data_IF_181342127106
#
_entry.id   IF_181342127106
#
_cell.length_a   1.000
_cell.length_b   1.000
_cell.length_c   1.000
_cell.angle_alpha   90.00
_cell.angle_beta   90.00
_cell.angle_gamma   90.00
#
_symmetry.space_group_name_H-M   'P 1'
#
loop_
_entity.id
_entity.type
_entity.pdbx_description
1 polymer ?
#
# COMPACT_ATOMS: atom_id res chain seq x y z
N UNK A 1 -14.64 -1.29 -4.98
CA UNK A 1 -15.49 -1.07 -4.11
C UNK A 1 -16.08 -0.53 -3.96
N UNK A 2 -17.17 -0.67 -2.90
CA UNK A 2 -18.72 0.12 -2.84
C UNK A 2 -18.87 0.68 -1.99
N UNK A 3 -19.23 1.98 -1.90
CA UNK A 3 -19.45 3.45 -1.00
C UNK A 3 -21.05 3.30 -0.36
N UNK A 4 -20.74 3.23 0.52
CA UNK A 4 -21.90 2.88 1.62
C UNK A 4 -22.19 4.35 2.30
N UNK A 5 -22.83 5.54 2.11
CA UNK A 5 -22.58 6.67 2.66
C UNK A 5 -21.81 7.43 2.57
N UNK A 6 -20.52 7.64 3.67
CA UNK A 6 -19.71 8.17 3.80
C UNK A 6 -18.18 6.78 4.13
N UNK A 7 -19.19 5.49 4.01
CA UNK A 7 -17.66 4.36 4.39
C UNK A 7 -17.61 3.60 2.87
N UNK A 8 -16.07 3.73 2.67
CA UNK A 8 -15.64 3.33 2.01
C UNK A 8 -15.23 1.32 1.96
N UNK A 9 -15.99 0.50 1.35
CA UNK A 9 -15.38 -0.94 1.88
C UNK A 9 -15.59 -1.44 0.42
N UNK A 10 -14.47 -2.58 1.09
CA UNK A 10 -14.09 -3.67 0.04
C UNK A 10 -12.87 -4.08 0.10
N UNK A 11 -12.21 -5.21 -0.79
CA UNK A 11 -10.88 -5.50 -0.77
C UNK A 11 -9.66 -4.21 -0.30
N UNK A 12 -9.82 -3.38 -1.13
CA UNK A 12 -9.00 -2.45 -1.21
C UNK A 12 -8.88 -1.57 0.00
N UNK A 13 -9.61 -1.75 0.64
CA UNK A 13 -9.68 -1.27 2.21
C UNK A 13 -8.65 -2.23 3.11
N UNK A 14 -9.23 -3.14 2.88
CA UNK A 14 -8.48 -4.59 3.59
C UNK A 14 -7.10 -4.27 3.93
N UNK A 15 -6.69 -4.54 2.11
CA UNK A 15 -5.41 -4.17 1.41
C UNK A 15 -4.47 -2.90 2.06
N UNK A 16 -4.96 -1.76 2.26
CA UNK A 16 -4.45 -0.86 2.94
C UNK A 16 -4.74 -0.75 4.46
N UNK A 17 -5.23 -1.60 5.00
CA UNK A 17 -5.21 -1.86 6.09
C UNK A 17 -4.00 -2.82 7.03
N UNK A 18 -3.67 -3.79 5.75
CA UNK A 18 -2.75 -4.66 5.66
C UNK A 18 -1.30 -3.99 5.54
N UNK A 19 -1.46 -3.48 4.82
CA UNK A 19 0.00 -2.34 4.27
C UNK A 19 0.24 -1.28 5.84
N UNK A 20 -0.57 -0.76 6.30
CA UNK A 20 -0.40 -0.04 7.39
C UNK A 20 0.51 -0.82 8.51
N UNK A 21 -0.20 -1.83 8.39
CA UNK A 21 -0.20 -2.92 9.72
C UNK A 21 1.57 -3.21 9.29
N UNK A 22 1.70 -3.51 7.87
CA UNK A 22 3.40 -4.21 8.15
C UNK A 22 4.73 -3.32 7.95
N UNK A 23 4.03 -1.83 7.63
CA UNK A 23 5.15 -0.16 8.05
C UNK A 23 5.81 -0.47 9.47
N UNK A 24 7.06 -0.15 9.76
CA UNK A 24 7.63 0.02 10.46
C UNK A 24 7.29 1.64 11.37
N UNK A 25 8.14 1.78 12.71
CA UNK A 25 7.72 3.08 13.07
C UNK A 25 8.36 3.90 12.52
N UNK A 26 7.59 4.93 12.29
CA UNK A 26 8.50 6.21 10.78
C UNK A 26 8.19 6.14 9.75
N UNK A 27 7.32 4.82 9.35
CA UNK A 27 7.44 4.79 7.47
C UNK A 27 6.20 4.37 7.11
N UNK A 28 6.72 5.55 6.15
CA UNK A 28 5.29 5.45 5.03
C UNK A 28 5.30 4.33 3.95
N UNK A 29 4.43 3.27 4.35
CA UNK A 29 4.78 1.93 3.21
C UNK A 29 3.23 2.06 2.21
N UNK A 30 3.59 1.78 0.80
CA UNK A 30 2.90 1.93 -0.28
C UNK A 30 2.64 0.46 -0.70
N UNK A 31 1.60 0.23 -1.62
CA UNK A 31 1.66 -0.90 -2.68
C UNK A 31 1.76 -0.70 -4.14
N UNK A 32 2.73 -1.31 -4.81
CA UNK A 32 3.34 -1.09 -6.41
C UNK A 32 1.91 -0.91 -7.23
N UNK A 33 0.93 -0.91 -6.96
CA UNK A 33 -0.28 -0.01 -7.72
C UNK A 33 -0.20 1.21 -7.31
N UNK A 34 0.07 2.01 -5.79
CA UNK A 34 0.44 3.37 -5.80
C UNK A 34 1.73 3.88 -6.90
N UNK A 35 2.86 3.22 -6.15
CA UNK A 35 3.91 3.61 -6.68
C UNK A 35 3.86 3.21 -8.16
N UNK A 36 3.17 2.89 -8.98
CA UNK A 36 3.27 2.70 -10.59
C UNK A 36 2.11 4.00 -10.92
N UNK A 37 0.90 4.30 -10.31
CA UNK A 37 0.20 5.62 -10.16
C UNK A 37 0.67 6.96 -10.00
N UNK A 38 1.73 6.80 -9.82
CA UNK A 38 2.70 8.30 -9.32
C UNK A 38 3.93 8.42 -9.81
N UNK A 39 3.99 7.40 -10.71
CA UNK A 39 5.52 7.71 -11.70
C UNK A 39 5.92 9.14 -11.97
N UNK A 40 6.77 9.28 -11.78
CA UNK A 40 7.14 11.02 -12.21
C UNK A 40 6.70 12.16 -11.35
N UNK A 41 6.12 11.74 -10.68
CA UNK A 41 5.94 12.68 -8.93
C UNK A 41 7.19 13.76 -8.71
N UNK A 42 8.11 12.49 -8.75
CA UNK A 42 9.68 12.99 -8.02
C UNK A 42 9.68 11.96 -6.68
N UNK A 43 8.55 11.64 -6.01
CA UNK A 43 8.78 10.94 -4.73
C UNK A 43 9.27 9.08 -5.42
N UNK A 44 10.51 9.67 -4.39
CA UNK A 44 11.41 7.98 -3.97
C UNK A 44 10.93 7.13 -3.96
N UNK A 45 10.88 5.43 -4.14
CA UNK A 45 10.60 4.53 -3.38
C UNK A 45 11.82 3.52 -3.28
N UNK A 46 11.60 2.46 -2.00
CA UNK A 46 12.29 1.51 -2.02
C UNK A 46 11.86 0.23 -1.54
N UNK A 47 12.00 -0.71 -2.12
CA UNK A 47 11.75 -1.98 -2.42
C UNK A 47 12.24 -2.98 -1.32
N UNK A 48 10.69 -3.12 -0.26
CA UNK A 48 10.80 -3.56 0.76
C UNK A 48 10.11 -5.40 0.85
N UNK A 49 10.27 -5.63 -0.49
CA UNK A 49 10.21 -7.30 -1.29
C UNK A 49 8.76 -7.64 -1.18
N UNK A 50 8.09 -8.99 -1.16
CA UNK A 50 6.47 -9.30 -1.08
C UNK A 50 6.45 -9.76 0.22
N UNK A 51 5.08 -9.46 0.11
CA UNK A 51 4.06 -9.43 1.72
C UNK A 51 3.17 -10.04 1.17
N UNK A 52 3.01 -11.18 2.02
CA UNK A 52 1.64 -11.77 2.05
C UNK A 52 0.85 -11.10 2.87
N UNK A 53 -0.72 -10.66 2.17
CA UNK A 53 -0.93 -10.12 3.26
C UNK A 53 -2.40 -10.71 3.90
N UNK A 54 -2.27 -11.01 4.99
CA UNK A 54 -3.79 -11.81 5.53
C UNK A 54 -5.07 -11.45 5.34
N UNK A 55 -5.49 -12.56 4.52
CA UNK A 55 -7.05 -12.25 4.55
C UNK A 55 -7.41 -11.50 2.62
N UNK A 56 -6.17 -11.25 1.88
CA UNK A 56 -5.82 -10.67 0.57
C UNK A 56 -4.78 -11.49 0.19
N UNK A 57 -5.71 -12.18 -1.17
CA UNK A 57 -4.93 -13.00 -2.06
C UNK A 57 -3.94 -12.47 -2.55
N UNK A 58 -2.69 -13.05 -3.02
CA UNK A 58 -1.58 -13.05 -3.85
C UNK A 58 -0.75 -12.43 -2.97
N UNK A 59 0.14 -12.27 -3.85
CA UNK A 59 2.10 -12.08 -3.27
C UNK A 59 1.85 -9.90 -3.74
N UNK A 60 1.91 -9.76 -2.73
CA UNK A 60 2.19 -8.18 -2.71
C UNK A 60 3.30 -7.55 -2.63
N UNK A 61 4.10 -7.32 -3.45
CA UNK A 61 5.14 -6.09 -3.53
C UNK A 61 4.98 -4.30 -3.06
N UNK A 62 5.76 -4.57 -1.76
CA UNK A 62 5.76 -3.13 -1.33
C UNK A 62 6.83 -2.22 -1.00
N UNK A 63 6.65 -0.81 -1.17
CA UNK A 63 7.79 -0.30 -1.05
C UNK A 63 8.02 0.68 -0.20
N UNK A 64 8.98 1.54 0.61
CA UNK A 64 8.86 2.59 1.62
C UNK A 64 9.12 3.96 0.65
N UNK A 65 8.28 5.00 0.96
CA UNK A 65 8.78 6.41 0.65
C UNK A 65 9.67 6.80 0.93
N UNK A 66 11.04 6.85 0.34
CA UNK A 66 11.89 7.59 0.64
C UNK A 66 12.02 9.13 0.45
N UNK A 67 12.54 9.93 1.54
CA UNK A 67 12.01 11.35 0.55
C UNK A 67 13.31 11.81 -0.29
N UNK A 68 13.38 12.43 -1.41
CA UNK A 68 14.27 12.72 -1.82
C UNK A 68 15.18 13.83 -0.71
#
# INVERSE_FOLDING_TARGET
CDVAGSKISGIAVHTGARVAAAARPQEVLVSGTVRDLVAGSGIRFDDRGNYVLKGVPGDWRLFAVTSA
#
